data_IF_754009159851
#
_entry.id   IF_754009159851
#
_cell.length_a   1.000
_cell.length_b   1.000
_cell.length_c   1.000
_cell.angle_alpha   90.00
_cell.angle_beta   90.00
_cell.angle_gamma   90.00
#
_symmetry.space_group_name_H-M   'P 1'
#
loop_
_entity.id
_entity.type
_entity.pdbx_description
1 polymer ?
#
# COMPACT_ATOMS: atom_id res chain seq x y z
N UNK A 1 12.30 21.79 -16.01
CA UNK A 1 11.70 21.02 -16.84
C UNK A 1 10.51 21.51 -17.50
N UNK A 2 11.11 21.33 -19.30
CA UNK A 2 10.20 21.63 -20.12
C UNK A 2 8.78 20.58 -20.08
N UNK A 3 7.75 22.20 -20.16
CA UNK A 3 6.41 21.65 -19.82
C UNK A 3 5.92 20.47 -20.36
N UNK A 4 6.28 19.82 -21.58
CA UNK A 4 5.71 19.28 -21.93
C UNK A 4 6.15 17.73 -21.09
N UNK A 5 7.22 17.57 -21.06
CA UNK A 5 8.00 16.66 -19.80
C UNK A 5 7.10 16.19 -18.62
N UNK A 6 7.19 17.14 -18.16
CA UNK A 6 6.21 17.23 -16.92
C UNK A 6 4.83 16.82 -16.81
N UNK A 7 4.23 17.17 -18.20
CA UNK A 7 2.85 16.36 -18.39
C UNK A 7 2.99 15.22 -18.79
N UNK A 8 4.05 14.86 -19.41
CA UNK A 8 4.29 13.50 -19.92
C UNK A 8 4.45 12.62 -18.42
N UNK A 9 5.29 13.17 -17.68
CA UNK A 9 5.51 12.53 -16.28
C UNK A 9 4.28 12.56 -15.20
N UNK A 10 3.42 13.78 -15.12
CA UNK A 10 2.12 13.51 -14.35
C UNK A 10 1.04 12.34 -14.95
N UNK A 11 0.80 12.31 -16.34
CA UNK A 11 0.29 11.70 -17.10
C UNK A 11 0.41 10.05 -16.81
N UNK A 12 2.02 9.71 -16.29
CA UNK A 12 2.51 8.26 -16.39
C UNK A 12 1.91 7.82 -15.38
N UNK A 13 1.68 8.58 -14.10
CA UNK A 13 1.24 8.22 -12.82
C UNK A 13 0.21 8.06 -12.85
N UNK A 14 -0.95 8.08 -13.64
CA UNK A 14 -2.08 8.11 -13.84
C UNK A 14 -1.99 6.67 -15.03
N UNK A 15 -1.66 6.27 -15.61
CA UNK A 15 -1.46 5.30 -16.44
C UNK A 15 -1.12 3.95 -15.45
N UNK A 16 0.24 4.55 -14.62
CA UNK A 16 0.71 3.20 -14.04
C UNK A 16 -0.38 2.73 -13.47
N UNK A 17 -1.32 3.59 -12.13
CA UNK A 17 -2.19 2.95 -11.68
C UNK A 17 -3.14 2.51 -12.71
N UNK A 18 -3.28 2.97 -13.98
CA UNK A 18 -4.58 2.26 -14.40
C UNK A 18 -4.46 0.48 -14.78
N UNK A 19 -2.63 0.95 -15.32
CA UNK A 19 -2.32 -0.88 -15.68
C UNK A 19 -2.78 -1.56 -14.42
N UNK A 20 -2.33 -1.35 -12.65
CA UNK A 20 -2.27 -1.56 -12.04
C UNK A 20 -3.63 -2.37 -11.89
N UNK A 21 -4.51 -1.92 -11.91
CA UNK A 21 -5.77 -2.13 -11.81
C UNK A 21 -6.36 -3.10 -12.72
N UNK A 22 -5.84 -2.58 -14.02
CA UNK A 22 -6.12 -3.58 -15.10
C UNK A 22 -5.56 -4.83 -14.83
N UNK A 23 -4.30 -4.95 -14.18
CA UNK A 23 -4.00 -5.86 -13.99
C UNK A 23 -4.16 -7.25 -12.57
N UNK A 24 -4.66 -6.36 -12.09
CA UNK A 24 -5.92 -6.81 -10.74
C UNK A 24 -7.01 -7.67 -11.45
N UNK A 25 -8.16 -7.08 -12.34
CA UNK A 25 -8.97 -7.77 -12.45
C UNK A 25 -8.45 -8.76 -13.39
N UNK A 26 -7.54 -8.53 -14.58
CA UNK A 26 -7.21 -9.48 -15.66
C UNK A 26 -6.25 -10.80 -14.85
N UNK A 27 -5.76 -10.65 -13.71
CA UNK A 27 -5.45 -12.10 -12.81
C UNK A 27 -6.57 -12.37 -11.55
N UNK A 28 -7.78 -11.68 -11.77
CA UNK A 28 -9.11 -12.13 -10.73
C UNK A 28 -8.40 -11.99 -9.70
N UNK A 29 -7.77 -11.40 -8.51
CA UNK A 29 -7.09 -11.20 -7.66
C UNK A 29 -8.18 -10.98 -6.33
N UNK A 30 -7.99 -11.73 -5.11
CA UNK A 30 -9.35 -11.77 -4.39
C UNK A 30 -9.34 -10.72 -3.64
N UNK A 31 -8.33 -9.48 -3.27
CA UNK A 31 -8.09 -8.48 -3.06
C UNK A 31 -7.12 -7.46 -3.09
N UNK A 32 -7.16 -6.35 -3.05
CA UNK A 32 -5.85 -5.49 -3.31
C UNK A 32 -5.82 -4.77 -1.96
N UNK A 33 -4.11 -4.30 -1.71
CA UNK A 33 -3.89 -3.59 -0.87
C UNK A 33 -3.19 -2.47 -1.11
N UNK A 34 -3.67 -1.31 -0.30
CA UNK A 34 -2.59 0.06 -0.71
C UNK A 34 -2.09 0.94 0.25
N UNK A 35 -0.61 0.88 0.43
CA UNK A 35 -0.23 1.23 1.85
C UNK A 35 0.26 2.47 2.01
N UNK A 36 -0.50 3.56 1.61
CA UNK A 36 -0.32 4.63 1.82
C UNK A 36 0.06 5.88 0.49
N UNK A 37 0.03 7.04 1.04
CA UNK A 37 1.00 8.24 -0.07
C UNK A 37 0.19 7.86 -1.05
N UNK A 38 -1.43 7.86 -1.35
CA UNK A 38 -2.22 7.99 -2.44
C UNK A 38 -2.42 8.90 -3.05
N UNK A 39 -1.92 10.24 -2.50
CA UNK A 39 -2.11 11.47 -2.75
C UNK A 39 -0.30 12.35 -2.37
N UNK A 40 0.11 13.39 -3.12
CA UNK A 40 1.69 13.69 -2.99
C UNK A 40 1.01 15.22 -2.49
N UNK A 41 1.08 15.13 -1.12
CA UNK A 41 1.13 16.48 -0.14
C UNK A 41 -0.44 16.78 0.67
N UNK A 42 -0.40 18.02 0.83
CA UNK A 42 -2.17 18.26 1.47
C UNK A 42 -2.73 19.05 -0.09
N UNK A 43 -2.39 19.68 -0.58
CA UNK A 43 -3.45 19.86 -1.78
C UNK A 43 -3.58 18.52 -2.92
N UNK A 44 -4.53 17.89 -2.65
CA UNK A 44 -4.74 16.95 -3.40
C UNK A 44 -5.56 17.47 -4.72
N UNK A 45 -4.91 17.29 -6.10
CA UNK A 45 -5.81 17.91 -7.44
C UNK A 45 -7.28 17.62 -7.24
N UNK A 46 -8.55 18.10 -8.01
CA UNK A 46 -9.83 17.12 -7.57
C UNK A 46 -9.86 16.07 -9.00
N UNK A 47 -8.97 15.82 -9.85
CA UNK A 47 -8.95 15.24 -11.02
C UNK A 47 -8.20 14.14 -10.25
N UNK A 48 -7.00 14.28 -9.66
CA UNK A 48 -6.44 13.24 -8.99
C UNK A 48 -7.43 12.04 -8.07
N UNK A 49 -8.29 12.49 -7.61
CA UNK A 49 -9.44 12.01 -6.29
C UNK A 49 -10.63 11.28 -7.11
N UNK A 50 -10.62 12.17 -8.27
CA UNK A 50 -12.03 11.77 -9.29
C UNK A 50 -11.06 10.10 -9.44
N UNK A 51 -9.83 10.38 -10.87
CA UNK A 51 -9.43 9.75 -11.34
C UNK A 51 -9.10 8.15 -10.23
N UNK A 52 -8.64 8.57 -8.96
CA UNK A 52 -8.58 7.21 -7.72
C UNK A 52 -9.69 6.68 -7.66
N UNK A 53 -10.85 7.60 -7.01
CA UNK A 53 -12.31 6.93 -7.00
C UNK A 53 -12.97 6.05 -8.36
N UNK A 54 -12.51 6.65 -9.70
CA UNK A 54 -12.56 6.23 -10.68
C UNK A 54 -12.13 4.59 -10.52
N UNK A 55 -10.91 4.54 -10.51
CA UNK A 55 -10.23 3.02 -10.48
C UNK A 55 -10.82 1.82 -9.27
N UNK A 56 -10.92 2.51 -8.25
CA UNK A 56 -11.96 1.92 -7.33
C UNK A 56 -12.79 1.44 -7.81
N UNK A 57 -14.08 2.22 -8.67
CA UNK A 57 -15.08 1.89 -8.79
C UNK A 57 -14.79 0.63 -9.98
N UNK A 58 -14.15 0.69 -10.73
CA UNK A 58 -13.51 -0.66 -11.62
C UNK A 58 -13.62 -2.06 -10.84
N UNK A 59 -12.48 -1.80 -9.99
CA UNK A 59 -12.65 -2.89 -8.65
C UNK A 59 -13.66 -3.08 -8.34
N UNK A 60 -14.76 -2.16 -7.83
CA UNK A 60 -15.96 -2.74 -7.24
C UNK A 60 -16.64 -3.42 -8.47
N UNK A 61 -16.83 -3.27 -9.81
CA UNK A 61 -17.65 -3.66 -10.73
C UNK A 61 -17.18 -5.26 -11.21
N UNK A 62 -15.74 -5.64 -10.05
CA UNK A 62 -15.54 -6.68 -10.45
C UNK A 62 -15.56 -7.65 -9.37
N UNK A 63 -16.00 -6.96 -8.27
CA UNK A 63 -16.26 -7.35 -6.63
C UNK A 63 -14.37 -7.41 -5.59
N UNK A 64 -13.77 -6.97 -6.64
CA UNK A 64 -12.35 -6.92 -5.82
C UNK A 64 -12.77 -5.93 -4.51
N UNK A 65 -12.00 -6.36 -3.37
CA UNK A 65 -12.09 -5.70 -2.24
C UNK A 65 -11.14 -5.07 -2.51
N UNK A 66 -10.90 -3.22 -1.43
CA UNK A 66 -9.41 -2.83 -1.18
C UNK A 66 -9.11 -2.73 0.11
N UNK A 67 -8.50 -2.69 0.29
CA UNK A 67 -8.01 -2.39 1.90
C UNK A 67 -6.68 -1.10 1.64
N UNK A 68 -6.86 0.15 2.34
CA UNK A 68 -5.80 1.06 2.44
C UNK A 68 -5.62 1.55 3.27
N UNK A 69 -3.79 2.26 3.68
CA UNK A 69 -4.27 2.70 4.97
C UNK A 69 -3.65 4.69 4.25
N UNK A 70 -3.61 5.37 5.03
CA UNK A 70 -3.13 6.63 4.65
C UNK A 70 -1.58 6.91 4.96
N UNK A 71 -0.83 7.11 4.27
CA UNK A 71 0.48 7.80 4.82
C UNK A 71 0.36 9.12 5.34
N UNK A 72 1.70 9.33 5.32
CA UNK A 72 1.99 10.93 6.01
C UNK A 72 1.72 11.77 5.13
N UNK A 73 1.82 11.53 3.74
CA UNK A 73 1.18 12.99 2.94
C UNK A 73 -0.13 13.11 2.80
N UNK A 74 -0.84 12.16 3.04
CA UNK A 74 -2.07 11.91 2.96
C UNK A 74 -2.79 11.83 4.15
N UNK A 75 -2.19 12.39 5.46
CA UNK A 75 -2.79 11.80 7.03
C UNK A 75 -4.26 12.29 6.99
N UNK A 76 -4.61 13.87 6.59
CA UNK A 76 -5.86 14.71 6.65
C UNK A 76 -7.01 13.75 5.91
N UNK A 77 -6.64 12.46 5.31
CA UNK A 77 -7.97 11.65 4.43
C UNK A 77 -8.79 10.88 5.47
N UNK A 78 -8.35 10.78 6.69
CA UNK A 78 -8.61 9.74 7.85
C UNK A 78 -9.98 10.06 8.05
N UNK A 79 -10.04 11.29 7.99
CA UNK A 79 -11.63 12.01 8.80
C UNK A 79 -12.66 12.74 7.20
N UNK A 80 -11.97 12.57 6.14
CA UNK A 80 -12.46 13.69 4.95
C UNK A 80 -13.00 12.50 3.86
N UNK A 81 -12.32 11.32 3.79
CA UNK A 81 -12.17 10.77 2.69
C UNK A 81 -13.46 9.56 2.71
N UNK A 82 -13.46 8.86 3.75
CA UNK A 82 -14.54 8.03 4.05
C UNK A 82 -16.03 7.98 3.38
N UNK A 83 -16.32 9.37 2.80
CA UNK A 83 -17.67 9.49 2.69
C UNK A 83 -17.79 9.33 1.19
N UNK A 84 -17.17 9.12 0.47
CA UNK A 84 -16.73 9.09 -1.17
C UNK A 84 -16.28 8.12 -1.69
N UNK A 85 -15.55 7.15 -0.93
CA UNK A 85 -15.08 5.71 -1.49
C UNK A 85 -16.11 4.83 -2.06
N UNK A 86 -16.53 3.70 -3.03
CA UNK A 86 -16.63 2.95 -3.58
C UNK A 86 -16.75 1.87 -1.79
N UNK A 87 -18.12 1.01 -1.74
CA UNK A 87 -18.02 0.13 -0.72
C UNK A 87 -17.22 -0.75 -0.53
N UNK A 88 -16.96 -1.09 -1.70
CA UNK A 88 -16.03 -2.84 -1.92
C UNK A 88 -14.61 -1.81 -0.94
N UNK A 89 -14.43 -0.96 -0.86
CA UNK A 89 -12.78 0.37 -0.14
C UNK A 89 -13.17 -0.09 1.24
N UNK A 90 -12.07 -0.37 1.99
CA UNK A 90 -11.98 -0.28 3.60
C UNK A 90 -11.37 0.23 3.81
N UNK A 91 -10.96 1.51 4.73
CA UNK A 91 -10.13 2.33 4.77
C UNK A 91 -10.01 1.82 6.42
N UNK A 92 -8.09 1.81 6.55
CA UNK A 92 -8.14 1.43 8.28
C UNK A 92 -8.05 2.77 8.97
N UNK A 93 -8.13 2.98 10.32
CA UNK A 93 -7.89 3.75 10.79
C UNK A 93 -7.06 4.70 11.25
N UNK A 94 -6.68 5.32 11.92
CA UNK A 94 -5.71 6.14 13.05
C UNK A 94 -5.45 5.44 13.94
N UNK A 95 -5.82 4.00 14.44
CA UNK A 95 -5.80 2.91 14.97
C UNK A 95 -5.34 1.99 14.47
N UNK A 96 -4.52 0.93 15.32
CA UNK A 96 -4.46 -0.29 14.59
C UNK A 96 -5.55 -0.90 14.65
N UNK A 97 -6.25 -1.63 13.59
CA UNK A 97 -7.05 -2.03 13.55
C UNK A 97 -7.09 -3.32 12.61
N UNK A 98 -7.91 -4.38 13.06
CA UNK A 98 -8.08 -5.51 11.25
C UNK A 98 -9.46 -5.46 10.84
N UNK A 99 -9.09 -6.05 9.57
CA UNK A 99 -9.99 -6.00 8.43
C UNK A 99 -10.36 -7.28 8.15
N UNK A 100 -11.55 -8.38 8.22
CA UNK A 100 -11.49 -9.56 7.74
C UNK A 100 -12.17 -9.83 6.45
N UNK A 101 -11.96 -10.99 5.98
CA UNK A 101 -12.71 -11.04 4.94
C UNK A 101 -12.44 -13.10 4.62
N UNK A 102 -13.16 -13.50 3.67
CA UNK A 102 -13.42 -14.85 3.54
C UNK A 102 -12.95 -15.43 1.85
N UNK A 103 -12.88 -15.55 1.58
CA UNK A 103 -12.60 -15.79 -0.17
C UNK A 103 -13.09 -17.11 -0.26
N UNK A 104 -13.20 -16.54 -1.63
CA UNK A 104 -14.42 -17.69 -2.67
C UNK A 104 -13.68 -18.93 -2.22
N UNK A 105 -12.60 -19.49 -1.62
CA UNK A 105 -12.04 -20.78 -1.15
C UNK A 105 -12.66 -21.26 0.22
N UNK A 106 -13.23 -20.63 0.90
CA UNK A 106 -13.25 -20.67 2.48
C UNK A 106 -12.25 -19.92 3.23
N UNK A 107 -11.09 -19.73 3.05
CA UNK A 107 -10.06 -19.10 3.45
C UNK A 107 -10.30 -17.84 4.32
N UNK A 108 -10.04 -17.55 5.72
CA UNK A 108 -10.30 -16.67 5.81
C UNK A 108 -9.06 -15.68 5.73
N UNK A 109 -9.03 -14.24 5.52
CA UNK A 109 -8.13 -13.61 5.37
C UNK A 109 -8.16 -12.74 6.78
N UNK A 110 -6.84 -11.99 6.78
CA UNK A 110 -6.71 -10.78 7.92
C UNK A 110 -6.17 -9.82 7.64
N UNK A 111 -6.67 -8.30 7.68
CA UNK A 111 -5.55 -7.32 7.01
C UNK A 111 -5.59 -6.41 7.99
N UNK A 112 -4.35 -6.28 8.79
CA UNK A 112 -4.02 -5.16 9.89
C UNK A 112 -3.64 -4.18 9.77
N UNK A 113 -3.88 -3.01 10.02
CA UNK A 113 -3.08 -1.90 9.58
C UNK A 113 -3.84 -0.74 10.45
N UNK A 114 -2.60 0.52 9.77
CA UNK A 114 -3.52 2.03 10.75
C UNK A 114 -3.28 2.94 9.32
N UNK A 115 -3.54 3.81 9.71
CA UNK A 115 -3.21 5.28 8.57
C UNK A 115 -3.33 6.38 9.91
N UNK A 116 -2.13 6.97 8.94
CA UNK A 116 -1.71 8.42 9.31
C UNK A 116 -2.69 9.47 10.53
N UNK A 117 -2.80 9.85 11.29
CA UNK A 117 -3.70 10.71 11.57
C UNK A 117 -3.35 12.06 12.35
N UNK A 118 -1.60 11.87 11.42
CA UNK A 118 -0.86 13.47 11.84
C UNK A 118 0.50 13.07 10.86
N UNK A 119 1.33 13.87 10.18
CA UNK A 119 1.98 14.39 9.30
C UNK A 119 3.23 13.22 10.13
N UNK A 120 3.50 13.44 11.09
CA UNK A 120 4.55 12.89 12.25
C UNK A 120 4.39 11.69 12.79
N UNK A 121 4.80 10.44 12.77
CA UNK A 121 4.43 9.69 13.88
C UNK A 121 5.86 8.94 14.60
N UNK A 122 6.51 9.59 15.30
CA UNK A 122 8.00 8.92 16.12
C UNK A 122 7.73 7.68 17.18
N UNK A 123 6.52 7.68 17.53
CA UNK A 123 6.23 6.14 18.00
C UNK A 123 5.94 5.09 17.13
N UNK A 124 7.10 4.14 17.59
CA UNK A 124 6.83 2.68 17.53
C UNK A 124 5.39 1.96 17.08
N UNK A 125 4.54 2.01 15.84
CA UNK A 125 3.10 1.46 16.21
C UNK A 125 3.07 0.21 15.93
N UNK A 126 4.28 -0.25 15.21
CA UNK A 126 4.58 -1.87 14.85
C UNK A 126 4.08 -2.88 16.38
N UNK A 127 4.39 -2.18 17.36
CA UNK A 127 4.02 -3.18 18.42
C UNK A 127 2.53 -3.25 19.01
N UNK A 128 2.07 -2.11 18.53
CA UNK A 128 0.60 -2.04 18.80
C UNK A 128 0.06 -3.29 17.82
N UNK A 129 0.45 -3.72 16.84
CA UNK A 129 -0.12 -4.83 16.01
C UNK A 129 0.07 -6.45 16.42
N UNK A 130 -1.11 -6.52 16.65
CA UNK A 130 -1.73 -8.09 17.25
C UNK A 130 -0.98 -9.14 16.79
N UNK A 131 -0.46 -10.60 17.66
CA UNK A 131 0.12 -11.14 17.09
C UNK A 131 -0.98 -11.78 16.08
N UNK A 132 -0.38 -12.84 15.04
CA UNK A 132 -1.14 -13.84 14.37
C UNK A 132 -2.51 -14.00 14.97
N UNK A 133 -3.40 -14.27 14.61
CA UNK A 133 -4.84 -14.52 14.79
C UNK A 133 -4.99 -15.65 14.30
N UNK A 134 -6.54 -16.46 14.91
CA UNK A 134 -6.71 -17.62 14.25
C UNK A 134 -7.93 -17.88 12.98
N UNK A 135 -6.70 -17.60 11.81
CA UNK A 135 -7.19 -17.15 9.87
C UNK A 135 -5.86 -18.10 9.15
N UNK A 136 -6.69 -18.09 8.34
CA UNK A 136 -5.49 -18.54 7.12
C UNK A 136 -4.38 -17.86 7.14
N UNK A 137 -4.87 -16.62 6.43
CA UNK A 137 -3.79 -15.48 6.41
C UNK A 137 -3.83 -14.11 6.96
N UNK A 138 -2.97 -13.73 6.82
CA UNK A 138 -2.46 -12.45 8.20
C UNK A 138 -1.88 -11.74 7.73
N UNK A 139 -2.37 -10.60 7.08
CA UNK A 139 -1.53 -9.29 6.62
C UNK A 139 -1.24 -8.00 6.84
N UNK A 140 -0.27 -8.00 7.01
CA UNK A 140 0.44 -6.70 7.99
C UNK A 140 0.41 -5.47 6.50
N UNK A 141 -0.03 -4.02 6.82
CA UNK A 141 -0.17 -3.17 6.02
C UNK A 141 0.47 -1.91 6.87
N UNK A 142 1.42 -1.58 6.56
CA UNK A 142 2.00 -0.40 7.60
C UNK A 142 2.59 0.41 6.87
N UNK A 143 2.84 1.85 6.41
CA UNK A 143 3.39 3.12 6.34
C UNK A 143 4.02 2.92 7.26
N UNK A 144 5.61 3.08 6.81
CA UNK A 144 6.35 3.55 7.63
C UNK A 144 8.51 3.32 7.25
N UNK A 145 9.10 3.64 8.18
CA UNK A 145 10.18 3.71 7.59
C UNK A 145 11.32 2.59 8.59
N UNK A 146 12.23 1.66 8.37
CA UNK A 146 13.07 1.10 9.32
C UNK A 146 13.83 2.08 10.35
N UNK A 147 13.78 1.74 11.80
CA UNK A 147 14.55 2.71 12.67
C UNK A 147 15.45 2.67 12.47
N UNK A 148 16.45 4.28 12.61
CA UNK A 148 17.64 3.99 12.39
C UNK A 148 18.22 5.06 13.31
N UNK A 149 19.29 4.19 14.20
CA UNK A 149 20.11 4.48 15.52
C UNK A 149 20.59 5.98 14.93
N UNK A 150 20.29 7.12 16.01
CA UNK A 150 20.91 8.48 15.53
C UNK A 150 20.13 9.48 14.32
N UNK A 151 19.37 8.79 14.00
CA UNK A 151 18.97 9.59 12.82
C UNK A 151 17.16 10.03 13.53
N UNK A 152 16.76 10.86 12.94
CA UNK A 152 14.72 11.71 13.24
C UNK A 152 14.02 10.69 12.85
N UNK A 153 13.99 9.46 13.65
CA UNK A 153 12.55 8.82 13.17
C UNK A 153 11.03 9.15 13.09
N UNK A 154 10.86 9.98 12.20
CA UNK A 154 9.42 10.48 12.31
C UNK A 154 8.46 9.77 11.83
N UNK A 155 8.84 9.00 11.07
CA UNK A 155 7.81 7.75 9.78
C UNK A 155 7.46 6.91 10.45
N UNK A 156 6.51 6.57 11.49
CA UNK A 156 6.19 5.41 12.09
C UNK A 156 7.39 4.22 12.35
N UNK A 157 8.68 4.56 12.96
CA UNK A 157 9.82 3.55 13.15
C UNK A 157 9.07 2.02 13.37
N UNK A 158 9.92 1.28 12.91
CA UNK A 158 9.89 -0.35 13.10
C UNK A 158 11.18 -0.96 12.99
N UNK A 159 11.21 -2.06 13.72
CA UNK A 159 12.22 -3.01 13.31
C UNK A 159 11.74 -4.36 12.62
N UNK A 160 12.69 -4.92 11.42
CA UNK A 160 12.35 -6.33 10.89
C UNK A 160 11.73 -7.19 12.01
N UNK A 161 12.67 -7.32 12.92
CA UNK A 161 12.46 -8.23 14.05
C UNK A 161 11.28 -7.90 14.47
N UNK A 162 10.62 -6.65 14.71
CA UNK A 162 9.17 -6.76 15.26
C UNK A 162 8.24 -7.34 14.77
N UNK A 163 8.10 -7.06 13.23
CA UNK A 163 7.41 -7.02 12.19
C UNK A 163 7.71 -8.78 12.11
N UNK A 164 8.33 -9.70 11.99
CA UNK A 164 8.45 -11.29 12.31
C UNK A 164 7.98 -11.66 14.00
N UNK A 165 8.34 -11.04 14.31
CA UNK A 165 7.49 -11.33 16.19
C UNK A 165 6.12 -11.70 16.44
N UNK A 166 5.45 -10.97 15.08
CA UNK A 166 3.80 -10.74 14.91
C UNK A 166 3.31 -12.08 14.29
N UNK A 167 4.06 -12.74 13.83
CA UNK A 167 4.23 -13.69 12.68
C UNK A 167 2.86 -13.89 11.91
N UNK A 168 2.79 -12.91 11.00
CA UNK A 168 2.00 -12.44 9.86
C UNK A 168 2.27 -13.56 8.74
N UNK A 169 2.10 -13.44 7.62
CA UNK A 169 2.30 -14.35 6.76
C UNK A 169 2.79 -13.15 5.29
N UNK A 170 2.65 -11.83 5.73
CA UNK A 170 2.88 -10.89 4.44
C UNK A 170 2.91 -9.80 4.81
N UNK A 171 4.11 -9.01 4.71
CA UNK A 171 3.67 -7.10 5.23
C UNK A 171 3.61 -6.77 4.14
N UNK A 172 2.79 -5.62 3.50
CA UNK A 172 2.88 -4.81 2.55
C UNK A 172 3.20 -3.44 2.86
N UNK A 173 4.21 -3.08 2.93
CA UNK A 173 5.09 -1.30 3.25
C UNK A 173 5.13 -0.20 2.43
N UNK A 174 4.59 0.64 2.94
CA UNK A 174 4.79 1.79 1.93
C UNK A 174 6.12 3.09 2.43
N UNK A 175 6.02 4.06 1.91
CA UNK A 175 7.09 4.95 2.71
C UNK A 175 8.50 5.12 1.83
N UNK A 176 8.84 4.01 1.60
CA UNK A 176 9.70 4.09 0.85
C UNK A 176 9.53 3.79 -1.10
N UNK A 177 10.41 4.45 -1.44
CA UNK A 177 9.51 5.23 -3.04
C UNK A 177 10.45 3.33 -4.13
N UNK A 178 11.50 2.84 -3.47
CA UNK A 178 12.06 1.98 -4.06
C UNK A 178 11.21 0.81 -3.76
N UNK A 179 11.27 -0.21 -4.75
CA UNK A 179 10.89 -1.32 -4.34
C UNK A 179 11.80 -2.43 -3.54
N UNK A 180 11.65 -3.02 -2.76
CA UNK A 180 12.70 -3.84 -2.03
C UNK A 180 11.86 -4.55 -0.88
N UNK A 181 12.64 -5.71 -0.69
CA UNK A 181 12.54 -6.72 -0.25
C UNK A 181 13.25 -6.92 1.32
N UNK A 182 12.75 -6.40 3.13
CA UNK A 182 13.40 -6.37 4.11
C UNK A 182 13.74 -7.99 4.80
N UNK A 183 12.60 -8.72 4.55
CA UNK A 183 12.75 -10.23 4.77
C UNK A 183 11.93 -10.88 3.53
N UNK A 184 12.56 -12.47 3.45
CA UNK A 184 11.99 -13.17 2.62
C UNK A 184 10.86 -14.10 3.26
N UNK A 185 10.80 -14.51 4.77
CA UNK A 185 10.11 -15.72 5.37
C UNK A 185 9.65 -14.69 7.35
N UNK A 186 8.27 -13.92 7.46
CA UNK A 186 7.80 -13.68 6.46
C UNK A 186 7.91 -12.67 4.93
N UNK A 187 7.63 -12.58 3.93
CA UNK A 187 7.64 -11.80 2.91
C UNK A 187 7.41 -10.34 3.81
N UNK A 188 8.80 -9.42 3.45
CA UNK A 188 8.15 -8.08 4.51
C UNK A 188 9.02 -6.83 3.35
N UNK A 189 7.91 -6.59 2.37
CA UNK A 189 7.95 -5.80 0.86
C UNK A 189 7.69 -4.26 1.06
N UNK A 190 8.60 -3.28 1.02
CA UNK A 190 8.08 -2.48 0.30
C UNK A 190 7.73 -2.28 -1.59
N UNK A 191 6.70 -1.83 -1.55
CA UNK A 191 6.09 -2.37 -3.11
C UNK A 191 6.81 -0.78 -4.29
N UNK A 192 7.32 0.33 -3.32
CA UNK A 192 7.97 1.92 -3.90
C UNK A 192 6.78 2.34 -5.02
N UNK A 193 6.93 3.01 -5.43
CA UNK A 193 5.71 3.95 -6.30
C UNK A 193 5.77 3.28 -7.07
N UNK A 194 4.52 3.35 -8.31
CA UNK A 194 4.35 2.99 -9.29
C UNK A 194 4.86 3.49 -10.41
N UNK A 195 5.44 4.60 -10.35
CA UNK A 195 6.25 5.50 -11.28
C UNK A 195 6.56 6.40 -10.51
N UNK A 196 8.02 6.64 -11.07
CA UNK A 196 9.36 7.69 -10.71
C UNK A 196 9.17 9.18 -11.19
N UNK A 197 9.18 10.00 -10.03
CA UNK A 197 8.51 11.60 -10.73
C UNK A 197 9.99 11.97 -11.43
N UNK A 198 11.01 11.80 -10.95
CA UNK A 198 12.48 12.76 -11.17
C UNK A 198 13.26 11.67 -11.39
N UNK A 199 14.75 12.30 -11.68
CA UNK A 199 15.54 11.29 -11.73
C UNK A 199 16.14 10.73 -10.77
N UNK A 200 16.06 11.32 -9.09
CA UNK A 200 16.35 10.31 -8.40
C UNK A 200 16.12 8.70 -7.92
N UNK A 201 14.65 8.70 -8.65
CA UNK A 201 13.71 7.88 -8.40
C UNK A 201 13.89 7.19 -9.71
N UNK A 202 15.50 6.45 -10.13
CA UNK A 202 15.88 5.85 -11.46
C UNK A 202 15.38 4.38 -10.63
N UNK A 203 14.81 3.35 -11.62
CA UNK A 203 15.32 1.83 -11.48
C UNK A 203 13.45 1.69 -11.84
N UNK A 204 13.55 0.09 -11.61
CA UNK A 204 11.95 -0.35 -11.87
C UNK A 204 11.12 0.10 -10.60
N UNK A 205 10.11 0.31 -11.38
CA UNK A 205 8.55 0.64 -10.41
C UNK A 205 7.26 0.25 -10.75
N UNK A 206 6.51 -0.34 -9.64
CA UNK A 206 5.61 -1.60 -9.80
C UNK A 206 4.82 -1.34 -8.79
N UNK A 207 4.75 -2.99 -9.05
CA UNK A 207 3.73 -3.32 -7.40
C UNK A 207 4.37 -4.87 -7.22
N UNK A 208 3.54 -5.18 -6.53
CA UNK A 208 3.64 -6.79 -6.29
C UNK A 208 2.13 -7.63 -5.89
N UNK A 209 2.59 -9.07 -7.60
CA UNK A 209 1.44 -9.83 -7.27
C UNK A 209 1.84 -10.68 -6.50
N UNK A 210 0.75 -11.32 -5.50
CA UNK A 210 1.25 -12.32 -4.59
C UNK A 210 0.21 -13.54 -4.48
N UNK A 211 1.02 -14.30 -4.41
CA UNK A 211 0.09 -15.75 -4.93
C UNK A 211 0.43 -16.81 -3.72
N UNK A 212 -0.55 -17.55 -3.30
CA UNK A 212 -0.71 -18.56 -2.02
C UNK A 212 0.19 -20.00 -3.01
N UNK A 213 1.33 -20.21 -2.06
CA UNK A 213 1.75 -21.64 -2.42
C UNK A 213 2.10 -22.28 -1.58
N UNK A 214 1.16 -23.83 -1.07
CA UNK A 214 1.15 -24.25 0.34
C UNK A 214 1.07 -23.06 1.37
N UNK A 215 1.82 -23.62 2.36
CA UNK A 215 1.17 -22.33 3.34
C UNK A 215 2.34 -20.72 3.51
N UNK A 216 2.71 -20.53 2.10
CA UNK A 216 3.50 -19.27 1.95
C UNK A 216 2.74 -18.46 1.32
N UNK A 217 3.24 -17.26 1.05
CA UNK A 217 2.84 -16.06 0.21
C UNK A 217 3.93 -15.52 -0.53
N UNK A 218 3.96 -15.72 -1.86
CA UNK A 218 4.74 -15.42 -2.92
C UNK A 218 4.80 -14.22 -3.20
N UNK A 219 5.79 -12.90 -3.37
CA UNK A 219 5.58 -11.69 -3.91
C UNK A 219 6.30 -12.18 -5.18
N UNK A 220 5.72 -11.64 -5.97
CA UNK A 220 6.22 -11.34 -7.54
C UNK A 220 6.56 -9.83 -8.01
N UNK A 221 7.66 -9.03 -8.14
CA UNK A 221 7.68 -7.64 -8.52
C UNK A 221 6.82 -7.84 -10.23
N UNK A 222 6.07 -6.92 -10.31
CA UNK A 222 5.27 -6.78 -11.54
C UNK A 222 5.94 -5.20 -11.88
N UNK A 223 6.87 -4.60 -13.35
CA UNK A 223 6.84 -3.87 -13.17
C UNK A 223 6.23 -3.09 -14.49
N UNK A 224 5.34 -1.52 -13.74
CA UNK A 224 4.14 -0.97 -14.51
C UNK A 224 4.64 0.46 -15.23
N UNK A 225 6.05 1.28 -14.91
CA UNK A 225 6.18 2.63 -14.98
C UNK A 225 6.13 2.39 -16.70
N UNK A 226 5.55 3.85 -16.58
CA UNK A 226 5.13 4.32 -18.35
C UNK A 226 6.87 4.76 -18.67
N UNK A 227 7.74 5.41 -17.82
CA UNK A 227 8.96 6.04 -17.96
C UNK A 227 9.66 5.95 -17.18
N UNK A 228 11.10 5.30 -17.44
CA UNK A 228 12.09 5.12 -16.51
C UNK A 228 13.39 6.36 -16.74
N UNK A 229 13.72 6.58 -15.34
CA UNK A 229 15.03 7.47 -15.09
C UNK A 229 16.03 6.99 -15.43
#
# INVERSE_FOLDING_TARGET
MPSQLWRQVYDSTFAALRRIVDAAITERVDFVVIAGDIYDGERKSIAAVDFFNKQLTRLAQQHIPVFLCYGNHDFQQVTAANQSLPANTRVLGNQVTTATLTLATGERVAITGFSYGQRWISTDVARKYPVKGAVDWQIGLLHGAPYQAGADNHYAPFTVDELESKHYDYWALGHIHKHQELATTPPIVYSGNPQGRHKNEAGSHGYYLVHSQGSRLIPEFKPVAGIGW
#
